data_IF_763085582844
#
_entry.id   IF_763085582844
#
_cell.length_a   1.000
_cell.length_b   1.000
_cell.length_c   1.000
_cell.angle_alpha   90.00
_cell.angle_beta   90.00
_cell.angle_gamma   90.00
#
_symmetry.space_group_name_H-M   'P 1'
#
loop_
_entity.id
_entity.type
_entity.pdbx_description
1 polymer ?
#
# COMPACT_ATOMS: atom_id res chain seq x y z
N UNK A 1 3.41 4.20 11.46
CA UNK A 1 2.65 5.67 12.57
C UNK A 1 1.32 5.54 12.68
N UNK A 2 0.48 5.64 11.24
CA UNK A 2 -0.71 5.45 10.92
C UNK A 2 -1.27 4.32 12.39
N UNK A 3 -0.88 3.23 11.72
CA UNK A 3 -1.81 1.89 12.60
C UNK A 3 -1.07 1.65 14.13
N UNK A 4 -0.60 2.80 14.73
CA UNK A 4 0.36 2.99 16.08
C UNK A 4 -0.99 3.69 16.29
N UNK A 5 -1.17 4.88 15.56
CA UNK A 5 -2.29 6.17 16.55
C UNK A 5 -3.45 5.81 16.11
N UNK A 6 -4.01 4.41 15.78
CA UNK A 6 -5.21 3.73 16.11
C UNK A 6 -5.27 3.09 17.23
N UNK A 7 -3.85 2.24 17.34
CA UNK A 7 -3.92 1.30 18.64
C UNK A 7 -3.83 2.20 20.44
N UNK A 8 -3.19 3.44 19.97
CA UNK A 8 -2.94 4.25 20.91
C UNK A 8 -4.10 5.52 21.38
N UNK A 9 -5.32 5.14 20.37
CA UNK A 9 -6.55 5.78 20.51
C UNK A 9 -6.05 7.59 20.18
N UNK A 10 -5.34 7.60 19.40
CA UNK A 10 -5.58 9.00 18.57
C UNK A 10 -6.31 9.08 17.58
N UNK A 11 -6.83 8.36 16.98
CA UNK A 11 -7.95 8.18 15.57
C UNK A 11 -9.46 7.49 16.56
N UNK A 12 -10.39 8.42 16.69
CA UNK A 12 -11.24 8.15 17.48
C UNK A 12 -12.46 8.61 16.38
N UNK A 13 -12.36 9.17 15.22
CA UNK A 13 -13.60 9.31 14.35
C UNK A 13 -13.47 8.49 13.06
N UNK A 14 -14.63 7.60 13.37
CA UNK A 14 -15.38 5.93 11.85
C UNK A 14 -14.66 6.89 10.65
N UNK A 15 -14.81 8.03 10.12
CA UNK A 15 -14.28 8.89 8.70
C UNK A 15 -13.26 8.74 8.92
N UNK A 16 -12.33 9.25 9.84
CA UNK A 16 -10.48 9.28 10.06
C UNK A 16 -10.00 7.82 10.11
N UNK A 17 -10.51 6.95 10.63
CA UNK A 17 -9.99 5.37 10.53
C UNK A 17 -10.40 4.60 8.48
N UNK A 18 -11.87 5.14 7.98
CA UNK A 18 -11.72 5.07 7.06
C UNK A 18 -10.72 4.99 5.89
N UNK A 19 -10.58 6.83 6.53
CA UNK A 19 -9.04 7.59 5.61
C UNK A 19 -7.73 6.15 5.76
N UNK A 20 -7.50 6.09 6.83
CA UNK A 20 -6.61 5.40 7.30
C UNK A 20 -6.59 3.87 6.62
N UNK A 21 -7.93 3.41 6.35
CA UNK A 21 -8.36 1.98 5.59
C UNK A 21 -7.52 2.15 3.94
N UNK A 22 -8.10 3.34 3.66
CA UNK A 22 -8.17 3.56 2.31
C UNK A 22 -6.39 3.69 1.67
N UNK A 23 -6.00 4.58 2.58
CA UNK A 23 -4.43 4.66 2.45
C UNK A 23 -3.70 3.39 2.65
N UNK A 24 -4.34 2.59 3.57
CA UNK A 24 -3.13 1.09 3.34
C UNK A 24 -3.83 0.23 2.02
N UNK A 25 -5.03 0.23 1.79
CA UNK A 25 -5.44 -0.46 0.58
C UNK A 25 -4.95 0.19 -0.71
N UNK A 26 -4.05 1.40 -1.10
CA UNK A 26 -4.03 1.97 -1.83
C UNK A 26 -1.85 1.60 -1.64
N UNK A 27 -0.99 1.52 -0.40
CA UNK A 27 -0.37 0.80 -0.61
C UNK A 27 0.07 -0.66 -0.38
N UNK A 28 -0.87 -1.49 -0.36
CA UNK A 28 -1.14 -2.86 -0.68
C UNK A 28 -1.12 -3.34 -2.15
N UNK A 29 -2.30 -2.14 -3.07
CA UNK A 29 -2.16 -2.47 -4.26
C UNK A 29 -1.36 -2.21 -5.24
N UNK A 30 -0.22 -0.85 -4.25
CA UNK A 30 1.11 -0.40 -4.91
C UNK A 30 2.15 -2.04 -5.22
N UNK A 31 2.00 -2.57 -3.83
CA UNK A 31 2.90 -3.79 -4.30
C UNK A 31 2.36 -4.93 -5.15
N UNK A 32 1.36 -5.02 -5.48
CA UNK A 32 0.81 -5.99 -6.52
C UNK A 32 0.98 -5.24 -7.65
N UNK A 33 0.82 -4.34 -7.89
CA UNK A 33 1.45 -3.43 -9.19
C UNK A 33 2.46 -3.42 -9.57
N UNK A 34 3.46 -3.24 -8.70
CA UNK A 34 4.87 -3.30 -8.91
C UNK A 34 4.92 -4.45 -8.95
N UNK A 35 5.17 -5.72 -8.63
CA UNK A 35 5.66 -6.97 -9.13
C UNK A 35 4.52 -7.84 -10.63
N UNK A 36 3.13 -6.68 -10.49
CA UNK A 36 2.57 -7.35 -11.39
C UNK A 36 3.06 -6.97 -12.69
N UNK A 37 3.56 -5.65 -12.72
CA UNK A 37 4.87 -5.04 -13.55
C UNK A 37 6.15 -6.04 -14.07
N UNK A 38 6.72 -5.85 -13.10
CA UNK A 38 8.34 -6.34 -13.27
C UNK A 38 8.34 -7.56 -13.00
N UNK A 39 7.71 -8.22 -12.39
CA UNK A 39 7.33 -10.08 -12.59
C UNK A 39 6.41 -10.89 -13.17
N UNK A 40 5.32 -10.32 -13.01
CA UNK A 40 4.21 -11.31 -13.81
C UNK A 40 4.01 -10.79 -15.58
N UNK A 41 4.71 -9.12 -16.05
CA UNK A 41 4.56 -9.46 -17.05
C UNK A 41 3.26 -8.49 -17.76
N UNK A 42 2.69 -7.63 -16.50
CA UNK A 42 1.40 -7.04 -16.66
C UNK A 42 1.48 -5.81 -17.40
N UNK A 43 0.78 -5.73 -18.31
CA UNK A 43 0.99 -4.40 -18.74
C UNK A 43 0.34 -3.60 -18.38
N UNK A 44 0.83 -2.23 -18.82
CA UNK A 44 0.43 -0.68 -18.27
C UNK A 44 -0.42 -0.38 -18.09
N UNK A 45 -1.75 -1.30 -18.74
CA UNK A 45 -3.63 -1.05 -18.92
C UNK A 45 -4.10 -1.74 -18.04
N UNK A 46 -3.50 -2.90 -17.65
CA UNK A 46 -3.84 -4.17 -16.95
C UNK A 46 -3.64 -3.23 -15.42
N UNK A 47 -2.39 -2.72 -15.12
CA UNK A 47 -1.85 -2.19 -14.05
C UNK A 47 -2.69 -1.13 -13.71
N UNK A 48 -3.32 -0.05 -14.68
CA UNK A 48 -4.15 1.09 -14.55
C UNK A 48 -5.91 0.57 -13.82
N UNK A 49 -6.19 -0.66 -14.63
CA UNK A 49 -7.43 -1.24 -14.43
C UNK A 49 -7.41 -1.38 -12.99
N UNK A 50 -6.54 -2.38 -12.99
CA UNK A 50 -6.55 -2.98 -11.29
C UNK A 50 -6.07 -2.18 -9.94
N UNK A 51 -5.55 -0.57 -10.15
CA UNK A 51 -5.65 0.18 -9.15
C UNK A 51 -6.69 1.06 -9.81
N UNK A 52 -7.30 1.40 -10.03
CA UNK A 52 -8.97 2.11 -10.36
C UNK A 52 -9.73 1.04 -9.95
N UNK A 53 -9.89 -0.01 -9.92
CA UNK A 53 -10.76 -1.10 -9.72
C UNK A 53 -10.97 -1.39 -7.84
N UNK A 54 -9.62 -1.48 -7.55
CA UNK A 54 -9.33 -1.46 -6.16
C UNK A 54 -9.02 -0.74 -4.85
N UNK A 55 -9.19 0.87 -6.00
CA UNK A 55 -8.51 1.87 -5.19
C UNK A 55 -10.12 2.90 -5.16
N UNK A 56 -10.50 2.90 -6.12
CA UNK A 56 -11.74 3.88 -6.69
C UNK A 56 -10.71 5.38 -7.36
N UNK A 57 -9.20 5.11 -7.47
CA UNK A 57 -8.65 6.40 -8.15
C UNK A 57 -9.72 6.71 -9.43
N UNK A 58 -9.30 7.80 -9.54
CA UNK A 58 -9.82 8.39 -10.99
C UNK A 58 -8.57 7.74 -11.95
N UNK A 59 -8.54 7.71 -13.25
CA UNK A 59 -8.07 6.86 -14.33
C UNK A 59 -6.33 8.09 -14.76
N UNK A 60 -6.74 9.02 -14.53
CA UNK A 60 -5.44 10.34 -14.66
C UNK A 60 -4.74 9.86 -13.38
N UNK A 61 -5.15 9.75 -12.33
CA UNK A 61 -4.31 9.94 -11.05
C UNK A 61 -3.65 7.99 -11.02
N UNK A 62 -4.53 7.15 -11.24
CA UNK A 62 -4.10 5.85 -11.46
C UNK A 62 -2.55 5.71 -12.66
N UNK A 63 -3.16 6.61 -13.96
CA UNK A 63 -2.00 6.54 -14.88
C UNK A 63 -0.75 6.84 -14.32
N UNK A 64 -0.60 8.55 -13.55
CA UNK A 64 0.53 8.80 -13.12
C UNK A 64 1.23 7.93 -12.07
N UNK A 65 0.51 7.24 -11.48
CA UNK A 65 1.25 6.56 -10.48
C UNK A 65 1.47 5.12 -10.90
N UNK A 66 1.07 4.50 -12.06
CA UNK A 66 1.39 3.22 -12.67
C UNK A 66 2.62 4.04 -13.57
N UNK A 67 3.21 4.77 -14.34
CA UNK A 67 4.11 5.39 -15.00
C UNK A 67 5.27 5.23 -13.88
N UNK A 68 4.94 5.91 -12.96
CA UNK A 68 5.97 5.87 -12.13
C UNK A 68 6.62 4.18 -11.23
N UNK A 69 5.70 3.68 -11.38
CA UNK A 69 6.20 2.58 -10.87
C UNK A 69 6.89 1.69 -12.10
N UNK A 70 6.20 1.94 -13.23
CA UNK A 70 7.41 1.67 -14.44
C UNK A 70 8.70 2.32 -14.19
N UNK A 71 8.81 3.62 -13.79
CA UNK A 71 10.32 4.04 -14.34
C UNK A 71 11.25 3.46 -12.67
N UNK A 72 10.55 3.23 -11.93
CA UNK A 72 11.05 3.13 -10.04
C UNK A 72 11.13 1.80 -9.61
N UNK A 73 10.96 0.71 -10.28
CA UNK A 73 10.99 -0.50 -10.13
C UNK A 73 11.51 -0.45 -8.47
N UNK A 74 10.01 -1.40 -7.44
CA UNK A 74 10.48 -1.68 -6.52
C UNK A 74 10.43 -0.62 -5.29
N UNK A 75 10.36 0.78 -5.69
CA UNK A 75 10.11 1.78 -4.35
C UNK A 75 8.56 2.01 -3.99
N UNK A 76 7.49 1.21 -5.08
CA UNK A 76 6.10 0.50 -4.13
C UNK A 76 6.15 -0.27 -3.17
N UNK A 77 7.07 -0.85 -3.23
CA UNK A 77 7.12 -2.10 -2.13
C UNK A 77 7.41 -2.22 -0.64
N UNK A 78 8.92 -0.78 -0.94
CA UNK A 78 9.23 -0.42 0.60
C UNK A 78 8.38 0.03 1.67
N UNK A 79 7.09 0.47 1.30
CA UNK A 79 6.39 0.92 2.41
C UNK A 79 5.64 -0.33 3.03
N UNK A 80 5.16 -0.79 2.37
CA UNK A 80 4.80 -2.19 2.48
C UNK A 80 5.36 -3.10 3.54
N UNK A 81 6.96 -3.49 2.29
CA UNK A 81 7.74 -4.57 3.48
C UNK A 81 8.25 -4.35 4.22
N UNK A 82 8.79 -2.69 4.71
CA UNK A 82 9.09 -1.91 5.86
C UNK A 82 8.13 -1.91 6.59
N UNK A 83 6.71 -1.82 6.99
CA UNK A 83 6.09 -2.01 7.67
C UNK A 83 5.68 -3.08 8.39
N UNK A 84 5.80 -4.60 7.89
CA UNK A 84 5.45 -6.11 7.87
C UNK A 84 6.37 -6.31 8.76
N UNK A 85 7.78 -5.66 8.21
CA UNK A 85 8.91 -5.69 9.08
C UNK A 85 9.50 -5.68 10.31
N UNK A 86 8.69 -4.49 10.48
CA UNK A 86 8.56 -3.68 11.72
C UNK A 86 7.57 -4.27 12.86
N UNK A 87 6.46 -4.89 12.29
CA UNK A 87 5.48 -5.28 13.02
C UNK A 87 5.73 -6.62 13.44
N UNK A 88 6.38 -7.98 12.54
CA UNK A 88 7.41 -9.04 12.41
C UNK A 88 7.74 -8.88 14.33
N UNK A 89 8.79 -7.75 13.95
CA UNK A 89 9.86 -7.16 15.13
C UNK A 89 9.14 -7.07 16.57
N UNK A 90 8.09 -5.91 15.88
CA UNK A 90 7.50 -6.16 17.56
C UNK A 90 6.49 -7.35 17.66
N UNK A 91 6.21 -8.15 17.39
CA UNK A 91 6.16 -9.22 17.20
C UNK A 91 6.39 -10.16 18.26
N UNK A 92 7.65 -10.53 17.60
CA UNK A 92 8.88 -11.15 17.96
C UNK A 92 9.44 -10.63 19.43
N UNK A 93 9.56 -9.54 19.89
CA UNK A 93 10.14 -9.04 20.70
C UNK A 93 8.97 -9.38 21.95
N UNK A 94 7.93 -9.33 22.13
CA UNK A 94 6.61 -9.80 22.72
C UNK A 94 6.58 -11.06 23.31
N UNK A 95 7.09 -11.77 21.96
CA UNK A 95 6.81 -13.70 22.47
C UNK A 95 8.33 -13.98 23.06
N UNK A 96 9.24 -13.01 23.24
CA UNK A 96 10.52 -13.03 23.78
C UNK A 96 10.44 -13.05 25.58
N UNK A 97 9.14 -11.87 25.51
CA UNK A 97 8.93 -11.83 27.03
C UNK A 97 7.79 -12.51 27.47
#
# INVERSE_FOLDING_TARGET
MQRLAIEIGLVTDPYEMIGSLQSELFRAVRLVIDTGIHHKGWTREEAIKYMMENVGSERSEATSEVERYIVWPGQACAYMLGRIKIMELRELQKRTW
#
